data_IF_956110504976
#
_entry.id   IF_956110504976
#
_cell.length_a   1.000
_cell.length_b   1.000
_cell.length_c   1.000
_cell.angle_alpha   90.00
_cell.angle_beta   90.00
_cell.angle_gamma   90.00
#
_symmetry.space_group_name_H-M   'P 1'
#
loop_
_entity.id
_entity.type
_entity.pdbx_description
1 polymer ?
#
# COMPACT_ATOMS: atom_id res chain seq x y z
N UNK A 1 6.83 -34.53 17.27
CA UNK A 1 6.94 -32.70 17.18
C UNK A 1 5.22 -33.02 17.85
N UNK A 2 5.20 -32.22 19.41
CA UNK A 2 4.03 -32.33 20.14
C UNK A 2 2.92 -31.75 18.99
N UNK A 3 2.33 -31.86 19.23
CA UNK A 3 0.40 -31.36 18.51
C UNK A 3 0.25 -29.87 19.23
N UNK A 4 -0.03 -28.88 18.35
CA UNK A 4 -0.61 -27.95 18.39
C UNK A 4 -1.53 -27.91 19.31
N UNK A 5 -1.43 -26.66 20.17
CA UNK A 5 -2.57 -26.37 21.40
C UNK A 5 -3.66 -26.06 21.11
N UNK A 6 -4.02 -25.53 19.86
CA UNK A 6 -5.40 -25.07 19.10
C UNK A 6 -6.05 -26.58 19.01
N UNK A 7 -5.07 -28.21 18.88
CA UNK A 7 -5.93 -28.97 18.49
C UNK A 7 -5.79 -29.90 19.54
N UNK A 8 -5.28 -29.30 20.81
CA UNK A 8 -5.74 -30.04 22.25
C UNK A 8 -6.55 -29.29 23.06
N UNK A 9 -6.69 -27.81 22.66
CA UNK A 9 -8.05 -27.24 22.96
C UNK A 9 -9.14 -27.12 22.62
N UNK A 10 -9.32 -27.62 21.18
CA UNK A 10 -10.49 -28.37 20.19
C UNK A 10 -10.56 -29.54 19.78
N UNK A 11 -11.31 -30.50 20.39
CA UNK A 11 -10.97 -31.87 20.01
C UNK A 11 -11.85 -31.91 18.61
N UNK A 12 -12.95 -31.56 18.37
CA UNK A 12 -13.29 -31.12 16.46
C UNK A 12 -12.34 -31.60 15.73
N UNK A 13 -10.86 -30.51 16.37
CA UNK A 13 -10.04 -30.22 15.03
C UNK A 13 -9.57 -31.44 14.76
N UNK A 14 -9.15 -32.51 15.50
CA UNK A 14 -8.66 -33.96 15.99
C UNK A 14 -8.50 -34.37 14.24
N UNK A 15 -9.75 -34.62 13.51
CA UNK A 15 -9.58 -35.95 12.30
C UNK A 15 -8.90 -34.61 11.23
N UNK A 16 -8.68 -33.24 11.55
CA UNK A 16 -7.79 -32.59 10.54
C UNK A 16 -6.68 -31.96 10.74
N UNK A 17 -6.01 -33.01 11.97
CA UNK A 17 -5.08 -32.80 12.50
C UNK A 17 -3.63 -32.63 11.71
N UNK A 18 -3.35 -33.48 10.55
CA UNK A 18 -2.45 -34.00 9.69
C UNK A 18 -2.40 -32.48 8.79
N UNK A 19 -3.94 -32.12 8.05
CA UNK A 19 -3.51 -30.61 7.37
C UNK A 19 -3.32 -29.81 7.77
N UNK A 20 -3.74 -29.44 9.36
CA UNK A 20 -3.72 -28.33 10.22
C UNK A 20 -1.85 -27.96 10.40
N UNK A 21 -1.23 -29.07 11.20
CA UNK A 21 0.34 -29.34 11.29
C UNK A 21 1.02 -29.56 9.85
N UNK A 22 0.41 -29.55 8.58
CA UNK A 22 1.01 -29.60 7.35
C UNK A 22 0.93 -27.98 7.16
N UNK A 23 0.00 -27.37 7.14
CA UNK A 23 -0.37 -25.51 6.56
C UNK A 23 0.71 -24.79 7.80
N UNK A 24 0.85 -25.49 9.11
CA UNK A 24 1.69 -24.46 10.05
C UNK A 24 3.10 -24.59 9.75
N UNK A 25 3.35 -26.04 9.76
CA UNK A 25 5.01 -26.37 8.91
C UNK A 25 5.05 -25.25 7.25
N UNK A 26 4.48 -25.57 6.50
CA UNK A 26 4.42 -24.53 5.47
C UNK A 26 4.64 -23.02 5.57
N UNK A 27 4.17 -22.57 6.66
CA UNK A 27 3.95 -21.29 7.35
C UNK A 27 5.33 -21.09 7.76
N UNK A 28 6.10 -21.87 8.92
CA UNK A 28 7.22 -21.95 9.19
C UNK A 28 8.31 -22.31 8.68
N UNK A 29 8.41 -23.05 7.18
CA UNK A 29 9.16 -22.88 6.27
C UNK A 29 9.11 -21.71 5.07
N UNK A 30 7.97 -21.26 5.13
CA UNK A 30 8.19 -19.94 4.15
C UNK A 30 8.60 -18.93 4.89
N UNK A 31 8.33 -18.83 5.99
CA UNK A 31 8.83 -17.63 6.30
C UNK A 31 10.74 -17.65 6.96
N UNK A 32 11.07 -18.76 7.03
CA UNK A 32 12.67 -19.18 6.91
C UNK A 32 12.87 -19.30 5.58
N UNK A 33 12.41 -19.10 4.33
CA UNK A 33 12.68 -18.86 2.94
C UNK A 33 12.84 -17.34 3.20
N UNK A 34 11.38 -16.58 3.01
CA UNK A 34 11.53 -15.23 2.98
C UNK A 34 12.73 -14.58 3.94
N UNK A 35 13.05 -15.10 5.08
CA UNK A 35 14.36 -14.40 5.90
C UNK A 35 15.35 -14.97 5.81
N UNK A 36 15.77 -15.66 4.54
CA UNK A 36 16.95 -16.30 4.19
C UNK A 36 17.51 -17.09 5.53
N UNK A 37 17.11 -17.95 5.81
CA UNK A 37 17.22 -19.10 7.14
C UNK A 37 17.60 -17.87 8.15
N UNK A 38 16.42 -16.97 8.76
CA UNK A 38 16.94 -16.00 9.24
C UNK A 38 18.17 -15.30 9.68
N UNK A 39 18.78 -15.17 8.69
CA UNK A 39 19.55 -13.86 8.22
C UNK A 39 18.70 -12.48 8.71
N UNK A 40 18.04 -12.96 8.59
CA UNK A 40 17.06 -11.55 8.68
C UNK A 40 15.85 -11.70 9.31
N UNK A 41 15.09 -10.93 10.21
CA UNK A 41 13.79 -10.92 10.62
C UNK A 41 12.76 -10.66 9.35
N UNK A 42 10.93 -11.43 10.09
CA UNK A 42 10.05 -10.94 8.88
C UNK A 42 10.19 -9.82 8.91
N UNK A 43 10.27 -8.77 9.92
CA UNK A 43 10.30 -7.23 9.36
C UNK A 43 10.93 -6.67 9.18
N UNK A 44 12.86 -6.83 8.87
CA UNK A 44 13.42 -6.84 7.92
C UNK A 44 13.10 -6.76 6.90
N UNK A 45 12.45 -7.73 6.42
CA UNK A 45 12.00 -8.48 4.96
C UNK A 45 10.80 -7.60 4.19
N UNK A 46 10.23 -7.39 5.96
CA UNK A 46 8.84 -6.41 5.46
C UNK A 46 9.20 -4.92 4.88
N UNK A 47 10.76 -4.61 4.93
CA UNK A 47 10.95 -3.36 4.79
C UNK A 47 11.23 -2.79 3.12
N UNK A 48 10.78 -3.47 2.22
CA UNK A 48 10.72 -3.25 0.65
C UNK A 48 10.12 -2.07 0.63
N UNK A 49 9.29 -0.69 1.17
CA UNK A 49 9.14 0.51 1.22
C UNK A 49 10.47 1.17 1.31
N UNK A 50 11.33 0.66 1.47
CA UNK A 50 12.65 1.41 2.40
C UNK A 50 13.69 1.53 1.19
N UNK A 51 13.28 0.27 0.30
CA UNK A 51 14.03 0.27 -1.12
C UNK A 51 13.53 0.63 -2.42
N UNK A 52 12.01 0.00 -2.80
CA UNK A 52 11.37 0.44 -4.20
C UNK A 52 10.84 2.01 -3.42
N UNK A 53 9.74 2.23 -4.64
CA UNK A 53 9.34 3.46 -5.54
C UNK A 53 9.89 4.08 -5.14
N UNK A 54 9.90 5.82 -5.43
CA UNK A 54 10.55 7.07 -4.97
C UNK A 54 11.52 7.56 -3.69
N UNK A 55 12.58 7.86 -3.71
CA UNK A 55 13.43 7.89 -2.41
C UNK A 55 14.32 9.34 -3.13
N UNK A 56 13.97 10.12 -1.98
CA UNK A 56 15.23 11.43 -1.37
C UNK A 56 16.36 10.96 -1.12
N UNK A 57 17.42 11.21 -1.65
CA UNK A 57 18.71 10.89 -1.29
C UNK A 57 19.55 12.31 -1.01
N UNK A 58 20.98 12.24 -0.03
CA UNK A 58 21.61 13.23 -0.25
C UNK A 58 22.59 13.92 -1.38
N UNK A 59 22.27 13.06 -2.86
CA UNK A 59 22.80 13.46 -3.98
C UNK A 59 21.42 13.59 -4.93
N UNK A 60 20.57 13.31 -4.51
CA UNK A 60 18.93 13.72 -5.15
C UNK A 60 18.44 12.54 -5.53
N UNK A 61 17.43 11.91 -6.10
CA UNK A 61 16.82 10.82 -6.26
C UNK A 61 16.94 9.58 -5.98
N UNK A 62 16.45 8.38 -5.81
CA UNK A 62 16.32 7.42 -6.36
C UNK A 62 15.23 6.97 -6.92
N UNK A 63 15.12 6.29 -7.49
CA UNK A 63 13.39 5.34 -8.22
C UNK A 63 14.12 3.78 -8.37
N UNK A 64 12.93 3.04 -7.49
CA UNK A 64 13.55 1.65 -7.73
C UNK A 64 11.92 0.67 -8.11
N UNK A 65 11.71 -0.08 -9.14
CA UNK A 65 10.72 -1.07 -9.54
C UNK A 65 11.06 -2.62 -10.09
N UNK A 66 10.29 -3.55 -9.23
CA UNK A 66 10.22 -4.71 -9.78
C UNK A 66 9.19 -4.90 -11.05
N UNK A 67 9.46 -5.43 -12.49
CA UNK A 67 9.05 -5.18 -13.49
C UNK A 67 9.81 -6.80 -14.29
N UNK A 68 9.73 -7.57 -13.90
CA UNK A 68 10.86 -8.77 -14.46
C UNK A 68 10.69 -9.18 -16.22
N UNK A 69 9.29 -9.16 -16.36
CA UNK A 69 9.07 -8.66 -18.43
C UNK A 69 9.90 -7.72 -19.00
N UNK A 70 9.49 -6.76 -18.19
CA UNK A 70 10.07 -5.28 -18.68
C UNK A 70 11.09 -5.07 -19.87
N UNK A 71 11.21 -4.83 -20.83
CA UNK A 71 12.17 -4.39 -21.97
C UNK A 71 12.96 -3.13 -21.74
N UNK A 72 12.24 -2.20 -21.43
CA UNK A 72 12.58 -1.06 -20.78
C UNK A 72 11.83 -0.19 -19.94
N UNK A 73 12.00 0.57 -19.38
CA UNK A 73 10.94 1.78 -18.14
C UNK A 73 11.73 2.90 -18.51
N UNK A 74 11.24 3.97 -18.76
CA UNK A 74 10.92 5.08 -18.35
C UNK A 74 10.23 6.03 -17.55
N UNK A 75 10.97 6.85 -16.41
CA UNK A 75 9.91 7.91 -15.99
C UNK A 75 9.48 9.44 -16.78
N UNK A 76 8.27 8.99 -16.94
CA UNK A 76 7.61 10.76 -17.54
C UNK A 76 6.69 10.99 -16.69
N UNK A 77 7.34 12.30 -16.77
CA UNK A 77 5.97 13.58 -16.02
C UNK A 77 6.43 14.87 -16.61
N UNK A 78 5.33 15.83 -15.96
CA UNK A 78 5.44 17.12 -15.97
C UNK A 78 7.35 17.53 -16.27
N UNK A 79 7.94 17.39 -15.63
CA UNK A 79 10.11 17.86 -15.69
C UNK A 79 10.17 17.36 -17.36
N UNK A 80 9.34 15.98 -18.13
CA UNK A 80 10.00 15.91 -19.23
C UNK A 80 8.48 16.40 -20.30
N UNK A 81 7.67 16.99 -20.18
CA UNK A 81 6.64 16.79 -20.74
C UNK A 81 5.89 15.55 -21.39
N UNK A 82 5.87 14.61 -20.03
CA UNK A 82 5.18 13.09 -20.48
C UNK A 82 5.86 12.50 -21.68
N UNK A 83 6.95 12.72 -22.14
CA UNK A 83 7.90 12.13 -23.73
C UNK A 83 8.89 11.43 -22.41
N UNK A 84 9.28 10.22 -23.73
CA UNK A 84 10.34 9.41 -23.71
C UNK A 84 11.73 10.05 -23.91
N UNK A 85 12.43 10.05 -22.47
CA UNK A 85 13.41 10.67 -22.55
C UNK A 85 14.91 9.76 -21.71
N UNK A 86 16.02 9.35 -22.66
CA UNK A 86 16.90 8.82 -22.19
C UNK A 86 17.54 9.10 -21.02
N UNK A 87 17.30 10.01 -20.26
CA UNK A 87 17.38 10.56 -19.12
C UNK A 87 16.73 10.08 -18.00
N UNK A 88 15.83 9.44 -18.01
CA UNK A 88 15.03 9.29 -17.37
C UNK A 88 14.30 7.83 -17.62
N UNK A 89 15.65 7.02 -18.57
CA UNK A 89 15.73 5.88 -18.62
C UNK A 89 16.21 4.69 -17.07
N UNK A 90 15.36 4.06 -16.72
CA UNK A 90 15.96 3.05 -15.41
C UNK A 90 16.77 2.24 -16.04
N UNK A 91 18.10 1.51 -15.47
CA UNK A 91 18.39 0.57 -15.62
C UNK A 91 18.54 -0.77 -15.02
N UNK A 92 18.08 -1.78 -15.31
CA UNK A 92 17.95 -3.44 -14.95
C UNK A 92 19.26 -3.69 -14.19
N UNK A 93 18.85 -3.96 -13.14
CA UNK A 93 20.43 -4.43 -11.95
C UNK A 93 20.31 -6.18 -12.03
N UNK A 94 19.01 -6.31 -11.83
CA UNK A 94 18.96 -7.98 -11.66
C UNK A 94 17.52 -8.31 -10.96
N UNK A 95 17.50 -9.55 -11.15
CA UNK A 95 16.14 -10.27 -10.48
C UNK A 95 14.84 -9.42 -10.85
N UNK A 96 14.88 -9.08 -11.99
CA UNK A 96 13.44 -8.28 -12.55
C UNK A 96 13.34 -6.68 -11.69
N UNK A 97 14.45 -6.29 -10.92
CA UNK A 97 14.96 -5.19 -10.61
C UNK A 97 15.41 -3.76 -11.68
N UNK A 98 14.38 -2.58 -11.67
CA UNK A 98 14.95 -1.87 -12.41
C UNK A 98 15.27 -0.31 -11.44
N UNK A 99 16.53 0.50 -11.55
CA UNK A 99 16.60 1.35 -11.11
C UNK A 99 16.86 3.21 -12.08
N UNK A 100 16.32 3.75 -11.16
CA UNK A 100 17.51 5.52 -11.94
C UNK A 100 17.71 5.99 -10.94
N UNK A 101 18.84 6.76 -10.82
CA UNK A 101 19.74 7.87 -9.87
C UNK A 101 19.14 8.91 -10.62
N UNK A 102 18.60 10.17 -10.22
CA UNK A 102 18.65 11.33 -10.64
C UNK A 102 18.83 12.47 -9.94
N UNK A 103 19.44 13.49 -10.49
CA UNK A 103 19.69 14.69 -9.35
C UNK A 103 19.49 15.38 -9.17
N UNK A 104 19.37 16.39 -8.29
CA UNK A 104 18.25 16.83 -7.11
C UNK A 104 17.17 17.57 -8.23
N UNK A 105 17.79 18.01 -8.79
CA UNK A 105 17.34 19.46 -9.44
C UNK A 105 16.21 18.82 -10.70
N UNK A 106 16.09 17.29 -10.71
CA UNK A 106 15.59 17.01 -11.59
C UNK A 106 13.69 16.77 -11.57
N UNK A 107 13.64 16.49 -10.40
CA UNK A 107 12.20 16.04 -9.54
C UNK A 107 12.20 17.44 -8.36
N UNK A 108 10.93 17.49 -8.77
CA UNK A 108 10.43 18.87 -7.70
C UNK A 108 9.36 18.18 -7.05
N UNK A 109 8.96 18.49 -5.90
CA UNK A 109 7.89 18.24 -5.06
C UNK A 109 6.78 18.62 -5.55
N UNK A 110 5.79 17.59 -5.57
CA UNK A 110 3.97 17.89 -6.24
C UNK A 110 4.28 17.93 -8.39
N UNK A 111 5.44 17.48 -8.69
CA UNK A 111 5.87 16.73 -9.56
C UNK A 111 5.02 15.84 -9.86
N UNK A 112 4.33 15.67 -11.41
CA UNK A 112 3.12 14.54 -11.97
C UNK A 112 4.13 13.37 -12.71
N UNK A 113 4.17 12.24 -12.25
CA UNK A 113 4.69 11.46 -13.27
C UNK A 113 3.86 10.34 -13.35
N UNK A 114 4.85 8.79 -14.18
CA UNK A 114 3.96 7.80 -14.14
C UNK A 114 5.23 7.14 -14.71
N UNK A 115 5.37 5.71 -14.86
CA UNK A 115 6.40 4.61 -15.94
C UNK A 115 5.97 4.66 -17.32
N UNK A 116 6.38 4.68 -18.50
CA UNK A 116 6.71 4.16 -19.52
C UNK A 116 7.30 2.81 -19.29
N UNK A 117 6.05 2.06 -19.57
CA UNK A 117 7.20 0.28 -19.24
C UNK A 117 6.81 -0.10 -20.91
N UNK A 118 8.01 -0.93 -21.17
CA UNK A 118 8.04 -1.65 -22.24
C UNK A 118 8.09 -3.26 -21.78
N UNK A 119 7.44 -4.17 -22.71
CA UNK A 119 7.46 -5.70 -22.86
C UNK A 119 7.55 -6.02 -24.36
N UNK A 120 7.52 -7.42 -24.76
CA UNK A 120 7.60 -7.73 -25.72
C UNK A 120 6.33 -7.78 -26.34
N UNK A 121 6.28 -7.08 -27.50
CA UNK A 121 4.81 -6.98 -27.88
C UNK A 121 3.65 -5.63 -27.58
N UNK A 122 4.68 -4.80 -26.39
CA UNK A 122 3.47 -3.62 -26.09
C UNK A 122 4.91 -2.58 -25.48
N UNK A 123 3.95 -1.64 -24.76
CA UNK A 123 3.97 -0.59 -23.72
C UNK A 123 2.50 -0.56 -23.37
N UNK A 124 2.73 0.58 -21.90
CA UNK A 124 1.88 1.43 -21.41
C UNK A 124 2.54 1.81 -20.32
N UNK A 125 1.74 2.81 -20.06
CA UNK A 125 1.79 4.15 -18.80
C UNK A 125 1.02 3.41 -17.90
N UNK A 126 2.11 3.49 -16.42
CA UNK A 126 1.90 2.79 -15.34
C UNK A 126 1.95 3.59 -14.02
N UNK A 127 1.19 3.95 -12.80
CA UNK A 127 1.23 4.14 -11.60
C UNK A 127 2.27 3.55 -10.36
N UNK A 128 3.28 3.73 -10.73
CA UNK A 128 4.71 2.92 -9.78
C UNK A 128 3.74 1.83 -8.49
N UNK A 129 4.24 0.60 -8.13
CA UNK A 129 3.30 -0.26 -7.29
C UNK A 129 3.93 0.34 -6.15
N UNK A 130 4.72 0.71 -5.45
CA UNK A 130 5.23 1.36 -4.59
C UNK A 130 5.19 2.92 -4.36
N UNK A 131 4.61 3.84 -4.95
CA UNK A 131 4.06 5.10 -4.81
C UNK A 131 3.19 5.68 -3.73
N UNK A 132 3.73 6.21 -2.74
CA UNK A 132 3.26 6.92 -1.66
C UNK A 132 1.78 8.38 -1.83
N UNK A 133 2.04 8.50 -3.13
CA UNK A 133 1.00 9.49 -3.37
C UNK A 133 0.81 9.40 -4.71
N UNK A 134 -0.63 9.59 -4.96
CA UNK A 134 -1.48 9.24 -6.40
C UNK A 134 -2.37 10.55 -6.29
N UNK A 135 -2.48 11.35 -7.41
CA UNK A 135 -3.54 12.22 -7.66
C UNK A 135 -4.33 12.14 -8.85
N UNK A 136 -5.69 12.34 -8.64
CA UNK A 136 -6.31 12.65 -9.73
C UNK A 136 -6.76 14.11 -10.31
N UNK A 137 -6.20 14.33 -11.09
CA UNK A 137 -7.15 15.58 -12.33
C UNK A 137 -8.14 15.93 -12.20
N UNK A 138 -8.79 16.94 -11.81
CA UNK A 138 -9.77 17.22 -11.09
C UNK A 138 -10.97 17.06 -12.87
N UNK A 139 -10.08 17.57 -13.80
CA UNK A 139 -11.09 17.42 -15.45
C UNK A 139 -10.99 16.68 -16.23
N UNK A 140 -9.71 15.83 -17.02
CA UNK A 140 -9.90 14.58 -17.40
C UNK A 140 -9.84 13.32 -16.63
N UNK A 141 -9.75 12.91 -14.96
CA UNK A 141 -10.19 12.24 -14.13
C UNK A 141 -8.58 11.51 -14.40
N UNK A 142 -7.72 11.51 -14.67
CA UNK A 142 -6.17 11.11 -15.34
C UNK A 142 -6.00 11.14 -13.62
N UNK A 143 -5.19 9.81 -13.40
CA UNK A 143 -4.44 9.81 -12.07
C UNK A 143 -3.18 9.67 -12.20
N UNK A 144 -1.89 10.15 -11.55
CA UNK A 144 -0.77 10.04 -11.69
C UNK A 144 0.14 10.47 -10.73
N UNK A 145 0.86 9.58 -10.35
CA UNK A 145 1.53 9.08 -9.26
C UNK A 145 2.51 10.75 -8.73
N UNK A 146 2.64 11.30 -7.69
CA UNK A 146 3.20 12.51 -7.33
C UNK A 146 4.26 12.68 -6.65
N UNK A 147 5.63 12.96 -7.01
CA UNK A 147 6.34 13.64 -5.73
C UNK A 147 6.25 13.91 -4.45
N UNK A 148 6.23 13.33 -3.78
CA UNK A 148 5.80 13.61 -2.24
C UNK A 148 7.02 14.26 -1.59
N UNK A 149 7.61 15.06 -1.18
CA UNK A 149 8.61 15.41 -0.38
C UNK A 149 8.61 17.08 0.04
N UNK A 150 7.42 16.95 0.88
CA UNK A 150 7.57 18.23 1.87
C UNK A 150 8.40 18.91 2.61
N UNK A 151 8.72 20.35 2.39
CA UNK A 151 9.63 21.21 3.03
C UNK A 151 9.67 20.59 4.64
N UNK A 152 8.41 20.71 5.20
CA UNK A 152 8.44 20.16 6.50
C UNK A 152 7.64 18.84 6.88
N UNK A 153 8.30 17.75 6.84
CA UNK A 153 7.62 16.63 7.03
C UNK A 153 6.63 16.67 8.31
N UNK A 154 5.27 16.00 8.61
CA UNK A 154 4.79 15.62 9.88
C UNK A 154 5.66 15.14 10.87
N UNK A 155 5.81 15.69 11.95
CA UNK A 155 6.84 14.25 12.95
C UNK A 155 5.73 14.20 14.15
N UNK A 156 5.12 12.85 14.46
CA UNK A 156 4.01 12.21 15.13
C UNK A 156 4.91 13.24 16.97
N UNK A 157 3.44 13.46 17.39
CA UNK A 157 3.85 13.72 18.62
C UNK A 157 3.81 13.15 20.21
N UNK A 158 2.74 12.03 19.85
CA UNK A 158 2.33 11.02 20.57
C UNK A 158 3.26 9.72 20.67
N UNK A 159 4.46 9.46 19.75
CA UNK A 159 5.44 8.56 19.59
C UNK A 159 5.05 6.80 20.27
N UNK A 160 4.24 7.30 22.00
CA UNK A 160 4.62 5.93 22.54
C UNK A 160 3.16 5.62 23.13
N UNK A 161 1.96 6.11 22.35
CA UNK A 161 0.33 5.61 22.07
C UNK A 161 0.14 3.65 22.22
N UNK A 162 -0.19 3.87 23.45
CA UNK A 162 -0.78 1.82 23.60
C UNK A 162 -2.30 2.08 23.64
N UNK A 163 -3.10 1.50 22.52
CA UNK A 163 -4.25 0.79 22.76
C UNK A 163 -4.99 0.39 23.84
N UNK A 164 -5.81 0.81 24.38
CA UNK A 164 -6.58 -0.08 25.41
C UNK A 164 -7.56 -1.20 24.80
N UNK A 165 -7.54 -2.37 24.93
CA UNK A 165 -7.93 -3.25 23.92
C UNK A 165 -9.73 -4.13 24.97
N UNK A 166 -9.64 -3.41 26.11
CA UNK A 166 -10.05 -4.05 27.18
C UNK A 166 -11.71 -3.25 27.80
N UNK A 167 -12.94 -3.20 27.21
CA UNK A 167 -13.15 -3.75 25.90
C UNK A 167 -12.75 -2.61 24.33
N UNK A 168 -12.96 -3.44 23.61
CA UNK A 168 -12.56 -2.58 22.62
C UNK A 168 -13.98 -1.75 21.97
N UNK A 169 -13.88 -0.72 21.87
CA UNK A 169 -14.97 -0.18 21.45
C UNK A 169 -14.75 0.53 20.05
N UNK A 170 -15.13 0.26 19.10
CA UNK A 170 -15.16 0.78 17.91
C UNK A 170 -16.28 1.64 17.07
N UNK A 171 -15.45 2.80 16.94
CA UNK A 171 -16.42 3.87 15.44
C UNK A 171 -15.84 3.68 14.30
N UNK A 172 -16.34 2.44 13.22
CA UNK A 172 -16.01 2.35 11.94
C UNK A 172 -16.47 3.58 11.11
N UNK A 173 -15.53 4.02 10.03
CA UNK A 173 -15.52 5.16 9.52
C UNK A 173 -15.41 5.38 8.21
N UNK A 174 -15.98 5.86 7.39
CA UNK A 174 -15.36 6.59 6.52
C UNK A 174 -15.37 8.37 5.87
N UNK A 175 -13.91 8.44 5.50
CA UNK A 175 -13.69 9.59 5.88
C UNK A 175 -14.44 10.76 4.83
N UNK A 176 -14.36 10.38 3.29
CA UNK A 176 -14.59 10.92 3.07
C UNK A 176 -16.67 11.74 2.93
N UNK A 177 -17.05 10.66 3.32
CA UNK A 177 -18.84 10.57 4.02
C UNK A 177 -19.28 10.87 5.25
N UNK A 178 -18.22 11.50 5.77
CA UNK A 178 -18.69 11.98 7.51
C UNK A 178 -19.04 13.09 7.65
N UNK A 179 -19.02 13.99 6.76
CA UNK A 179 -19.60 15.59 6.36
C UNK A 179 -21.22 15.75 5.96
N UNK A 180 -21.58 16.70 6.18
CA UNK A 180 -23.68 16.37 6.00
C UNK A 180 -23.18 17.36 4.71
N UNK A 181 -22.17 18.02 4.26
CA UNK A 181 -22.16 18.68 2.69
C UNK A 181 -22.25 17.57 1.83
N UNK A 182 -22.67 18.10 0.83
CA UNK A 182 -22.67 17.23 -0.61
C UNK A 182 -21.16 17.46 -1.52
N UNK A 183 -20.54 17.02 -0.17
CA UNK A 183 -18.67 17.11 -1.22
C UNK A 183 -17.92 15.89 -0.43
N UNK A 184 -17.02 15.27 -0.72
CA UNK A 184 -15.73 14.70 0.06
C UNK A 184 -15.14 14.99 0.74
N UNK A 185 -15.85 14.58 1.97
CA UNK A 185 -14.85 14.97 3.46
C UNK A 185 -13.38 14.85 3.22
N UNK A 186 -12.69 15.58 4.47
CA UNK A 186 -11.22 15.99 4.57
C UNK A 186 -10.76 15.40 5.93
N UNK A 187 -9.34 14.50 5.92
CA UNK A 187 -8.86 13.98 6.43
C UNK A 187 -8.95 15.49 7.90
N UNK A 188 -8.66 16.49 7.78
CA UNK A 188 -8.62 17.66 8.66
C UNK A 188 -9.79 17.97 8.91
N UNK A 189 -11.22 18.07 8.33
CA UNK A 189 -12.63 17.86 8.71
C UNK A 189 -12.93 17.17 9.89
N UNK A 190 -12.50 15.71 9.05
CA UNK A 190 -12.63 14.31 9.85
C UNK A 190 -12.01 14.62 11.68
N UNK A 191 -10.76 15.11 11.73
CA UNK A 191 -9.96 15.20 13.05
C UNK A 191 -10.45 16.60 13.56
N UNK A 192 -10.91 17.08 13.03
CA UNK A 192 -11.66 18.74 13.84
C UNK A 192 -13.22 18.49 14.60
N UNK A 193 -13.98 17.92 13.63
CA UNK A 193 -15.40 18.12 13.53
C UNK A 193 -15.95 16.53 13.98
N UNK A 194 -14.94 14.95 13.57
CA UNK A 194 -16.22 13.84 13.88
C UNK A 194 -15.18 13.43 15.30
N UNK A 195 -13.91 13.39 14.97
CA UNK A 195 -13.04 12.60 15.98
C UNK A 195 -12.95 12.96 17.40
N UNK A 196 -13.67 14.59 17.86
CA UNK A 196 -14.08 15.06 18.94
C UNK A 196 -15.61 14.59 19.60
N UNK A 197 -16.25 13.96 18.55
CA UNK A 197 -17.85 13.31 18.85
C UNK A 197 -17.62 12.02 19.32
N UNK A 198 -16.59 11.52 18.68
CA UNK A 198 -16.49 9.53 18.60
C UNK A 198 -15.54 9.79 20.10
N UNK A 199 -14.77 10.49 20.74
CA UNK A 199 -13.74 11.09 21.91
C UNK A 199 -15.01 10.86 23.29
N UNK A 200 -16.17 11.50 22.71
CA UNK A 200 -17.05 12.51 23.82
C UNK A 200 -18.09 11.05 23.89
N UNK A 201 -18.28 10.32 22.72
CA UNK A 201 -18.89 8.66 22.95
C UNK A 201 -18.30 7.99 23.53
N UNK A 202 -17.13 7.92 24.16
CA UNK A 202 -16.80 6.93 24.80
C UNK A 202 -16.07 5.64 23.94
N UNK A 203 -16.41 5.63 22.60
CA UNK A 203 -15.19 5.17 22.14
C UNK A 203 -13.76 4.83 22.02
N UNK A 204 -12.66 3.87 22.33
CA UNK A 204 -11.63 3.71 22.33
C UNK A 204 -10.74 3.34 20.91
N UNK A 205 -11.48 3.22 19.77
CA UNK A 205 -10.87 3.13 18.55
C UNK A 205 -11.83 3.67 17.52
N UNK A 206 -10.84 3.89 16.30
CA UNK A 206 -12.02 3.71 15.05
C UNK A 206 -11.35 2.89 14.06
N UNK A 207 -12.32 2.56 12.95
CA UNK A 207 -11.82 1.49 11.93
C UNK A 207 -12.32 2.56 10.99
N UNK A 208 -10.89 2.99 10.53
CA UNK A 208 -11.00 4.46 8.99
C UNK A 208 -11.04 2.92 7.68
N UNK A 209 -12.22 3.39 7.20
CA UNK A 209 -12.22 2.88 5.58
C UNK A 209 -11.43 2.99 4.72
N UNK A 210 -11.34 2.52 3.66
CA UNK A 210 -10.78 3.23 1.89
C UNK A 210 -9.44 4.37 2.35
N UNK A 211 -8.59 3.37 3.33
CA UNK A 211 -7.53 4.67 3.27
C UNK A 211 -6.51 4.48 2.29
N UNK A 212 -6.44 3.39 1.86
CA UNK A 212 -5.40 2.60 0.24
C UNK A 212 -5.98 3.31 -0.83
N UNK A 213 -5.36 3.95 -1.77
CA UNK A 213 -6.03 4.77 -2.94
C UNK A 213 -6.41 4.03 -3.86
N UNK A 214 -7.81 4.20 -4.43
CA UNK A 214 -9.00 3.23 -5.20
C UNK A 214 -9.47 4.12 -5.81
N UNK A 215 -9.61 3.91 -7.39
CA UNK A 215 -9.91 4.45 -8.48
C UNK A 215 -11.35 5.45 -8.74
N UNK A 216 -12.07 4.20 -7.99
CA UNK A 216 -13.70 4.10 -8.14
C UNK A 216 -14.12 4.44 -6.47
N UNK A 217 -14.93 5.46 -6.61
CA UNK A 217 -14.75 6.09 -5.07
C UNK A 217 -16.17 4.87 -4.54
N UNK A 218 -17.25 4.84 -5.34
CA UNK A 218 -18.26 3.97 -5.31
C UNK A 218 -17.74 2.56 -4.66
N UNK A 219 -16.13 1.99 -4.73
CA UNK A 219 -16.07 0.63 -4.00
C UNK A 219 -15.77 0.81 -3.15
N UNK A 220 -16.02 2.27 -1.95
CA UNK A 220 -16.14 2.11 -0.69
C UNK A 220 -14.68 1.51 -0.21
N UNK A 221 -13.88 1.94 -0.79
CA UNK A 221 -12.20 1.26 -0.77
C UNK A 221 -11.77 -0.16 -1.01
N UNK A 222 -12.86 -0.30 -1.47
CA UNK A 222 -12.57 -2.67 -2.13
C UNK A 222 -11.62 -2.53 -3.42
N UNK A 223 -11.70 -1.51 -4.29
CA UNK A 223 -11.05 -1.73 -5.21
C UNK A 223 -10.17 -1.02 -5.18
N UNK A 224 -8.56 -1.13 -4.58
CA UNK A 224 -7.31 -0.85 -4.25
C UNK A 224 -6.52 -0.88 -5.23
N UNK A 225 -5.81 0.24 -5.91
CA UNK A 225 -4.91 0.28 -7.12
C UNK A 225 -3.66 1.08 -6.51
N UNK A 226 -3.01 1.56 -5.49
CA UNK A 226 -2.30 1.85 -5.21
C UNK A 226 -1.84 1.74 -4.18
N UNK A 227 -1.27 0.45 -3.41
CA UNK A 227 -1.94 0.12 -2.03
C UNK A 227 -0.72 0.89 -0.91
N UNK A 228 0.16 1.53 -1.25
CA UNK A 228 1.10 2.48 -0.52
C UNK A 228 0.45 3.96 -0.53
N UNK A 229 -0.31 4.34 -1.28
CA UNK A 229 -0.43 5.70 -1.20
C UNK A 229 -2.06 5.55 -0.33
N UNK A 230 -1.61 6.60 0.53
CA UNK A 230 -3.00 7.72 1.47
C UNK A 230 -3.98 8.16 0.72
N UNK A 231 -5.46 7.61 0.17
CA UNK A 231 -6.05 8.20 -0.77
C UNK A 231 -6.37 9.52 -0.76
N UNK A 232 -5.86 10.52 -2.06
CA UNK A 232 -5.78 11.34 -2.37
C UNK A 232 -7.42 12.71 -2.22
N UNK A 233 -8.17 12.09 -2.24
CA UNK A 233 -9.45 12.42 -2.11
C UNK A 233 -9.70 13.01 -1.10
N UNK A 234 -9.10 12.68 0.42
CA UNK A 234 -9.59 13.05 1.89
C UNK A 234 -8.14 14.04 1.80
N UNK A 235 -7.33 14.57 1.25
CA UNK A 235 -6.00 15.40 1.50
C UNK A 235 -4.98 14.68 1.35
N UNK A 236 -3.78 15.22 2.17
CA UNK A 236 -2.54 14.50 2.16
C UNK A 236 -2.10 13.82 2.98
N UNK A 237 -0.74 12.74 3.11
CA UNK A 237 -0.17 12.02 4.01
C UNK A 237 0.20 12.94 5.02
N UNK A 238 0.49 13.46 5.19
CA UNK A 238 0.54 14.47 6.03
C UNK A 238 -0.32 14.98 6.93
N UNK A 239 -1.77 15.13 6.14
CA UNK A 239 -3.19 15.26 7.10
C UNK A 239 -3.53 13.95 7.83
N UNK A 240 -3.43 13.12 6.78
CA UNK A 240 -3.54 11.62 7.80
C UNK A 240 -2.80 11.05 8.79
N UNK A 241 -1.20 11.90 9.06
CA UNK A 241 -0.46 11.22 9.94
C UNK A 241 -1.31 12.63 11.44
N UNK A 242 -1.48 13.42 11.29
CA UNK A 242 -1.96 14.37 12.19
C UNK A 242 -3.58 13.93 12.58
N UNK A 243 -4.14 13.27 11.36
CA UNK A 243 -5.68 12.94 12.35
C UNK A 243 -5.25 11.52 13.13
N UNK A 244 -4.08 10.89 12.43
CA UNK A 244 -3.54 9.68 13.35
C UNK A 244 -3.56 10.02 15.17
N UNK A 245 -2.13 11.27 14.60
CA UNK A 245 -1.71 11.58 15.89
C UNK A 245 -2.69 12.47 16.75
N UNK A 246 -3.58 13.42 16.17
CA UNK A 246 -4.99 13.34 17.03
C UNK A 246 -5.59 12.44 18.17
N UNK A 247 -5.76 11.70 17.28
CA UNK A 247 -6.81 10.29 17.43
C UNK A 247 -5.80 9.68 18.58
N UNK A 248 -4.61 9.71 19.09
CA UNK A 248 -3.53 9.06 19.66
C UNK A 248 -3.96 9.65 20.96
N UNK A 249 -3.71 11.37 20.75
CA UNK A 249 -4.21 11.88 21.99
C UNK A 249 -5.31 12.24 22.32
N UNK A 250 -6.22 11.72 21.92
CA UNK A 250 -7.53 11.84 22.85
C UNK A 250 -7.66 10.06 23.63
N UNK A 251 -7.04 9.63 23.23
CA UNK A 251 -6.26 7.80 23.95
C UNK A 251 -7.55 6.79 22.97
N UNK A 252 -7.72 7.17 21.66
CA UNK A 252 -8.19 6.21 20.66
C UNK A 252 -7.22 5.79 19.69
N UNK A 253 -7.48 4.33 19.52
CA UNK A 253 -7.05 3.84 18.69
C UNK A 253 -7.18 3.76 16.64
N UNK A 254 -6.34 3.75 15.76
CA UNK A 254 -6.90 3.89 14.69
C UNK A 254 -6.54 2.54 13.92
N UNK A 255 -7.36 1.95 13.80
CA UNK A 255 -7.58 0.72 12.99
C UNK A 255 -7.88 0.65 11.36
N UNK A 256 -6.93 0.39 10.38
CA UNK A 256 -7.59 0.17 8.69
C UNK A 256 -7.81 -0.76 8.18
N UNK A 257 -8.65 -0.69 7.62
CA UNK A 257 -9.40 -1.39 6.37
C UNK A 257 -7.87 -1.96 5.59
N UNK A 258 -7.82 -3.02 5.71
CA UNK A 258 -6.13 -3.66 4.83
C UNK A 258 -7.16 -4.71 3.98
N UNK A 259 -6.94 -4.47 2.24
CA UNK A 259 -7.46 -4.90 1.66
C UNK A 259 -6.49 -5.42 0.52
N UNK A 260 -6.25 -6.00 1.03
CA UNK A 260 -4.84 -7.49 0.16
C UNK A 260 -5.60 -8.65 -0.24
N UNK A 261 -6.72 -8.80 -0.01
CA UNK A 261 -7.84 -9.74 -0.61
C UNK A 261 -7.39 -10.17 -2.11
N UNK A 262 -7.36 -9.03 -2.89
CA UNK A 262 -7.99 -8.62 -4.55
C UNK A 262 -7.19 -7.13 -4.95
N UNK A 263 -7.09 -7.05 -5.98
CA UNK A 263 -6.87 -5.87 -6.22
C UNK A 263 -7.71 -5.49 -7.48
N UNK A 264 -7.83 -3.89 -7.92
CA UNK A 264 -8.35 -3.44 -9.22
C UNK A 264 -7.73 -4.20 -10.30
N UNK A 265 -8.79 -4.26 -11.77
CA UNK A 265 -8.13 -4.89 -12.68
C UNK A 265 -7.33 -3.45 -13.71
N UNK A 266 -7.56 -2.35 -13.29
CA UNK A 266 -7.21 -1.42 -13.83
C UNK A 266 -5.41 -1.41 -14.25
N UNK A 267 -5.36 -1.81 -15.22
CA UNK A 267 -3.60 -1.41 -15.81
C UNK A 267 -3.10 -0.15 -15.70
N UNK A 268 -3.70 0.65 -15.75
CA UNK A 268 -2.99 2.27 -15.72
C UNK A 268 -2.60 2.08 -14.44
N UNK A 269 -4.03 2.46 -14.08
CA UNK A 269 -3.61 3.01 -12.43
C UNK A 269 -3.32 1.82 -11.03
N UNK A 270 -3.98 0.80 -11.80
CA UNK A 270 -3.50 -0.67 -10.81
C UNK A 270 -2.24 -1.35 -11.37
N UNK A 271 -2.22 -2.69 -10.67
CA UNK A 271 -1.18 -3.41 -10.92
C UNK A 271 -1.80 -4.81 -12.44
N UNK A 272 -2.71 -4.38 -12.81
CA UNK A 272 -3.63 -5.75 -13.65
C UNK A 272 -2.83 -5.89 -14.37
N UNK A 273 -1.70 -5.57 -15.01
CA UNK A 273 -0.66 -5.83 -16.31
C UNK A 273 0.53 -5.07 -16.13
N UNK A 274 1.55 -4.24 -14.74
CA UNK A 274 1.62 -3.99 -15.15
C UNK A 274 3.28 -3.83 -15.63
N UNK A 275 3.73 -4.99 -15.65
CA UNK A 275 5.20 -5.16 -16.30
C UNK A 275 4.78 -5.94 -18.01
N UNK A 276 3.83 -5.66 -18.45
CA UNK A 276 2.72 -6.54 -20.02
C UNK A 276 2.63 -7.94 -18.93
N UNK A 277 3.12 -8.46 -18.37
CA UNK A 277 2.81 -9.85 -17.67
C UNK A 277 1.24 -9.88 -16.81
N UNK A 278 0.25 -10.92 -17.45
CA UNK A 278 -0.92 -11.18 -16.36
C UNK A 278 -0.51 -11.47 -15.03
N UNK A 279 0.65 -12.31 -14.61
CA UNK A 279 0.61 -13.10 -13.39
C UNK A 279 1.62 -12.42 -12.70
N UNK A 280 2.35 -11.18 -12.74
CA UNK A 280 3.26 -10.68 -12.35
C UNK A 280 3.25 -10.50 -10.33
N UNK A 281 1.82 -10.08 -10.53
CA UNK A 281 1.55 -10.24 -8.91
C UNK A 281 0.59 -11.12 -8.66
N UNK A 282 -0.30 -11.38 -9.44
CA UNK A 282 -1.89 -12.24 -10.09
C UNK A 282 -1.51 -14.11 -9.90
N UNK A 283 -2.53 -14.74 -9.80
CA UNK A 283 -2.79 -15.77 -9.96
C UNK A 283 -2.68 -15.69 -11.81
N UNK A 284 -2.73 -17.38 -12.06
CA UNK A 284 -2.77 -17.40 -14.12
C UNK A 284 -4.33 -17.96 -13.94
N UNK A 285 -4.34 -17.80 -15.51
CA UNK A 285 -5.75 -18.51 -16.02
C UNK A 285 -6.96 -18.02 -15.60
N UNK A 286 -8.17 -19.04 -15.23
CA UNK A 286 -9.07 -18.82 -14.58
C UNK A 286 -9.42 -18.50 -12.47
N UNK A 287 -8.29 -18.60 -12.27
CA UNK A 287 -7.56 -18.58 -11.11
C UNK A 287 -6.80 -16.92 -10.69
N UNK A 288 -6.76 -15.92 -11.66
CA UNK A 288 -6.34 -14.81 -11.50
C UNK A 288 -7.55 -13.68 -11.00
N UNK A 289 -8.91 -14.36 -11.47
CA UNK A 289 -10.32 -13.21 -11.22
C UNK A 289 -11.19 -13.48 -10.34
N UNK A 290 -11.46 -12.79 -9.48
CA UNK A 290 -12.50 -12.77 -8.12
C UNK A 290 -13.99 -12.30 -9.06
N UNK A 291 -15.05 -13.67 -9.89
CA UNK A 291 -15.84 -13.22 -10.39
C UNK A 291 -16.47 -12.54 -9.71
N UNK A 292 -17.05 -12.51 -8.58
CA UNK A 292 -18.19 -12.07 -8.01
C UNK A 292 -17.60 -10.47 -7.27
N UNK A 293 -16.68 -10.24 -7.72
CA UNK A 293 -15.85 -8.93 -7.11
C UNK A 293 -15.42 -8.09 -8.34
N UNK A 294 -15.02 -8.80 -9.43
CA UNK A 294 -14.73 -8.26 -10.81
C UNK A 294 -13.29 -7.72 -10.69
N UNK A 295 -12.48 -8.41 -10.11
CA UNK A 295 -11.20 -8.25 -9.36
C UNK A 295 -10.08 -9.03 -9.62
N UNK A 296 -8.81 -8.52 -9.27
CA UNK A 296 -7.64 -9.37 -9.46
C UNK A 296 -7.33 -10.27 -8.03
N UNK A 297 -6.94 -11.77 -8.30
CA UNK A 297 -6.64 -12.56 -7.34
C UNK A 297 -5.23 -12.43 -7.08
N UNK A 298 -4.48 -11.82 -5.67
CA UNK A 298 -2.98 -12.16 -6.07
C UNK A 298 -2.69 -13.93 -5.85
N UNK A 299 -0.89 -13.56 -6.32
CA UNK A 299 -0.42 -14.98 -5.88
C UNK A 299 0.48 -14.87 -4.89
N UNK A 300 -0.41 -15.25 -3.53
CA UNK A 300 0.45 -15.72 -2.27
C UNK A 300 1.40 -16.26 -2.34
N UNK A 301 1.85 -17.34 -3.21
CA UNK A 301 2.50 -18.27 -3.24
C UNK A 301 4.07 -17.94 -3.49
N UNK A 302 4.37 -16.57 -4.34
CA UNK A 302 5.58 -15.85 -4.74
C UNK A 302 6.14 -15.00 -3.90
N UNK A 303 7.32 -15.25 -3.53
CA UNK A 303 8.24 -14.35 -2.69
C UNK A 303 8.02 -13.08 -2.88
N UNK A 304 8.02 -12.50 -3.81
CA UNK A 304 8.15 -10.95 -4.73
C UNK A 304 6.67 -10.32 -3.90
N UNK A 305 5.61 -10.96 -4.01
CA UNK A 305 4.22 -10.51 -3.82
C UNK A 305 4.11 -10.47 -2.33
N UNK A 306 4.18 -11.64 -1.80
CA UNK A 306 4.24 -12.23 -0.28
C UNK A 306 5.19 -10.77 0.53
N UNK A 307 6.98 -9.68 -0.52
CA UNK A 307 7.42 -9.02 0.52
C UNK A 307 6.66 -7.74 0.42
N UNK A 308 5.78 -7.60 -1.05
CA UNK A 308 5.21 -6.47 -1.40
C UNK A 308 4.17 -6.28 -0.49
N UNK A 309 3.06 -7.33 0.24
CA UNK A 309 2.18 -7.35 0.77
C UNK A 309 2.52 -7.31 2.28
N UNK A 310 3.21 -8.06 3.08
CA UNK A 310 3.91 -7.83 4.07
C UNK A 310 4.45 -6.06 4.25
N UNK A 311 5.44 -6.14 3.29
CA UNK A 311 5.92 -4.67 3.48
C UNK A 311 4.87 -3.40 3.12
N UNK A 312 3.58 -3.75 3.45
CA UNK A 312 2.33 -2.60 3.10
C UNK A 312 1.77 -2.68 4.21
N UNK A 313 1.98 -4.24 5.00
CA UNK A 313 1.27 -4.02 6.37
C UNK A 313 2.16 -2.99 7.24
N UNK A 314 3.57 -3.50 7.21
CA UNK A 314 4.58 -2.80 7.63
C UNK A 314 4.68 -0.71 7.62
N UNK A 315 4.55 -0.71 6.39
CA UNK A 315 4.51 0.57 5.78
C UNK A 315 3.43 1.66 6.77
N UNK A 316 2.24 1.10 6.66
CA UNK A 316 1.03 1.70 7.55
C UNK A 316 1.77 1.87 8.98
N UNK A 317 2.19 0.84 9.22
CA UNK A 317 2.47 0.61 10.93
C UNK A 317 3.51 1.78 11.32
N UNK A 318 4.82 1.35 10.37
CA UNK A 318 5.90 2.93 10.46
C UNK A 318 5.52 4.25 10.31
N UNK A 319 5.01 4.20 8.86
CA UNK A 319 4.92 5.51 8.48
C UNK A 319 3.54 6.24 8.83
N UNK A 320 2.69 5.47 9.25
CA UNK A 320 1.39 6.27 9.47
C UNK A 320 0.88 6.22 10.78
N UNK A 321 1.27 4.84 11.91
CA UNK A 321 1.36 4.86 12.78
C UNK A 321 0.26 3.90 13.44
N UNK A 322 -0.75 3.77 12.38
CA UNK A 322 -1.88 2.34 12.30
C UNK A 322 -1.61 1.72 13.84
N UNK A 323 -2.68 1.37 14.47
CA UNK A 323 -2.76 0.56 15.42
C UNK A 323 -2.86 -1.13 15.34
N UNK A 324 -3.22 -1.36 13.91
CA UNK A 324 -3.96 -2.58 13.85
C UNK A 324 -4.84 -2.46 12.51
#
# INVERSE_FOLDING_TARGET
MESLNLIKNDPWLAPYKEAIEGRYQYVVNKEKNLTGNGRQTLSEMASGYLYFGLHKTKSGWVFREWAPNATAIYMIGTFNEWKKDDRYKLQRLGNGIWEIALAEGLLRHEDLFKLLVEWEGGCGERIPAWIRRVVQDENTKIFSAQVWNPEKPYVFKHKRFKPNVSPLLIYECHIGMASNEEKVGSYDEFRRMVLPRIAKEGYNAIQIMAIQEHPYYGSFGYHVSSFFAASSRFGTPEELKQLIDEAHSMGIAVIMDIVHSHAVKNEVEGLGRFDGSYTQYFLGGARREHPAWDSLCFDYGKNEVLHFLLSNCKFWLDEYKFDG
#
